data_IF_524983771220
#
_entry.id   IF_524983771220
#
_cell.length_a   1.000
_cell.length_b   1.000
_cell.length_c   1.000
_cell.angle_alpha   90.00
_cell.angle_beta   90.00
_cell.angle_gamma   90.00
#
_symmetry.space_group_name_H-M   'P 1'
#
loop_
_entity.id
_entity.type
_entity.pdbx_description
1 polymer ?
#
# COMPACT_ATOMS: atom_id res chain seq x y z
N UNK A 1 -8.47 16.12 19.21
CA UNK A 1 -8.81 15.30 20.23
C UNK A 1 -7.88 13.85 20.37
N UNK A 2 -8.13 13.11 19.86
CA UNK A 2 -7.29 11.79 19.32
C UNK A 2 -5.66 12.03 19.26
N UNK A 3 -5.63 12.73 18.52
CA UNK A 3 -3.85 13.27 18.29
C UNK A 3 -3.30 13.79 19.68
N UNK A 4 -4.07 14.91 20.56
CA UNK A 4 -3.83 15.22 21.97
C UNK A 4 -3.35 14.08 22.64
N UNK A 5 -4.23 13.23 22.72
CA UNK A 5 -4.33 11.98 23.75
C UNK A 5 -3.16 11.17 23.28
N UNK A 6 -3.05 10.47 22.62
CA UNK A 6 -1.85 10.02 21.92
C UNK A 6 -0.91 10.60 22.16
N UNK A 7 -0.30 12.37 22.33
CA UNK A 7 1.21 12.75 22.50
C UNK A 7 1.29 12.60 23.92
N UNK A 8 0.35 13.01 24.75
CA UNK A 8 0.27 12.91 26.43
C UNK A 8 0.35 11.36 27.03
N UNK A 9 -0.25 10.79 26.45
CA UNK A 9 -0.46 9.47 26.81
C UNK A 9 0.65 8.42 26.56
N UNK A 10 1.62 8.97 25.25
CA UNK A 10 2.89 8.48 24.45
C UNK A 10 4.25 9.28 25.18
N UNK A 11 3.81 10.50 26.30
CA UNK A 11 5.21 10.27 26.98
C UNK A 11 6.11 11.82 26.35
N UNK A 12 4.80 12.44 25.25
CA UNK A 12 5.71 13.38 25.17
C UNK A 12 6.71 13.78 23.82
N UNK A 13 6.85 12.21 23.45
CA UNK A 13 8.23 12.78 22.11
C UNK A 13 8.16 13.75 21.58
N UNK A 14 8.84 13.97 20.79
CA UNK A 14 9.24 14.80 19.45
C UNK A 14 8.68 14.65 18.38
N UNK A 15 7.14 15.35 18.03
CA UNK A 15 6.99 14.91 16.80
C UNK A 15 7.80 15.27 15.49
N UNK A 16 8.69 14.73 15.29
CA UNK A 16 9.44 14.12 14.09
C UNK A 16 9.84 12.69 13.70
N UNK A 17 9.82 12.58 12.32
CA UNK A 17 10.20 11.38 12.11
C UNK A 17 11.07 10.39 13.13
N UNK A 18 10.75 9.00 13.83
CA UNK A 18 9.25 8.35 13.04
C UNK A 18 8.47 8.75 13.74
N UNK A 19 8.76 9.25 15.21
CA UNK A 19 7.22 9.56 16.25
C UNK A 19 6.09 10.15 15.88
N UNK A 20 6.43 11.05 14.59
CA UNK A 20 5.47 11.88 14.18
C UNK A 20 4.67 10.60 13.22
N UNK A 21 4.50 10.08 13.07
CA UNK A 21 3.95 8.96 11.99
C UNK A 21 3.27 7.74 12.95
N UNK A 22 3.92 7.91 14.18
CA UNK A 22 3.47 6.57 14.96
C UNK A 22 2.09 7.60 16.25
N UNK A 23 2.12 8.92 16.20
CA UNK A 23 1.34 9.33 16.63
C UNK A 23 0.10 9.49 15.71
N UNK A 24 0.49 9.63 14.80
CA UNK A 24 -0.48 9.82 13.12
C UNK A 24 -1.56 8.13 12.98
N UNK A 25 -0.44 7.10 13.14
CA UNK A 25 -1.34 6.12 13.55
C UNK A 25 -1.74 5.69 14.28
N UNK A 26 -1.21 6.03 15.58
CA UNK A 26 -2.11 5.71 16.71
C UNK A 26 -3.31 6.68 16.80
N UNK A 27 -3.25 7.75 16.63
CA UNK A 27 -4.69 8.67 16.66
C UNK A 27 -5.67 8.07 15.63
N UNK A 28 -5.45 7.78 14.11
CA UNK A 28 -5.53 6.88 13.41
C UNK A 28 -6.88 5.64 13.62
N UNK A 29 -5.77 5.11 14.00
CA UNK A 29 -6.58 3.88 14.68
C UNK A 29 -7.46 3.76 15.59
N UNK A 30 -7.30 4.98 16.78
CA UNK A 30 -8.61 5.21 18.11
C UNK A 30 -9.58 5.78 17.06
N UNK A 31 -9.28 6.70 16.09
CA UNK A 31 -10.56 7.22 15.36
C UNK A 31 -11.59 6.39 14.52
N UNK A 32 -10.99 5.69 13.93
CA UNK A 32 -11.38 4.43 13.11
C UNK A 32 -12.11 2.88 13.80
N UNK A 33 -11.22 2.35 14.94
CA UNK A 33 -11.50 1.26 15.55
C UNK A 33 -11.93 1.42 16.66
N UNK A 34 -12.25 2.59 17.55
CA UNK A 34 -12.31 3.10 18.58
C UNK A 34 -11.07 3.10 19.89
N UNK A 35 -11.40 3.75 20.75
CA UNK A 35 -10.18 4.78 21.70
C UNK A 35 -9.77 3.02 21.92
N UNK A 36 -8.57 2.99 21.88
CA UNK A 36 -7.44 1.97 22.81
C UNK A 36 -7.97 1.04 22.26
N UNK A 37 -8.65 0.33 21.51
CA UNK A 37 -8.99 -1.09 21.31
C UNK A 37 -7.80 -2.23 20.40
N UNK A 38 -7.01 -1.12 19.72
CA UNK A 38 -5.69 -1.46 19.09
C UNK A 38 -4.40 -0.59 19.43
N UNK A 39 -3.23 -1.08 19.04
CA UNK A 39 -1.71 -0.45 19.64
C UNK A 39 -1.33 -0.77 17.97
N UNK A 40 -1.29 0.47 17.37
CA UNK A 40 -0.13 1.12 16.48
C UNK A 40 1.30 0.31 16.82
N UNK A 41 1.72 -0.85 15.70
CA UNK A 41 3.20 -1.16 16.38
C UNK A 41 4.22 0.00 16.45
N UNK A 42 4.33 0.76 15.93
CA UNK A 42 5.41 1.67 15.82
C UNK A 42 5.01 2.86 17.71
N UNK A 43 3.95 2.83 17.82
CA UNK A 43 3.55 3.79 18.67
C UNK A 43 3.98 2.53 19.76
N UNK A 44 3.25 1.67 19.90
CA UNK A 44 3.60 0.35 21.24
C UNK A 44 4.91 0.13 21.32
N UNK A 45 6.01 -0.11 20.70
CA UNK A 45 7.21 0.09 21.06
C UNK A 45 7.86 1.26 20.80
N UNK A 46 7.72 2.35 20.83
CA UNK A 46 7.68 3.50 21.28
C UNK A 46 7.42 3.76 22.91
N UNK A 47 6.21 3.60 23.24
CA UNK A 47 6.06 3.39 25.00
C UNK A 47 6.63 2.56 25.40
N UNK A 48 6.87 1.36 25.14
CA UNK A 48 8.01 -0.13 25.50
C UNK A 48 9.46 0.85 26.22
N UNK A 49 10.10 1.35 25.15
CA UNK A 49 11.35 1.71 24.98
C UNK A 49 11.93 1.70 24.13
N UNK A 50 11.81 0.89 22.99
CA UNK A 50 12.85 0.15 22.15
C UNK A 50 12.69 1.75 20.93
N UNK A 51 12.54 2.62 21.16
CA UNK A 51 13.12 4.04 20.74
C UNK A 51 13.40 4.35 21.28
N UNK A 52 13.86 4.33 22.02
CA UNK A 52 14.49 5.02 23.63
C UNK A 52 13.79 5.14 24.65
N UNK A 53 14.28 6.50 25.39
CA UNK A 53 13.37 7.46 26.08
C UNK A 53 12.87 8.23 25.99
N UNK A 54 11.49 8.53 26.20
CA UNK A 54 10.53 9.24 25.70
C UNK A 54 10.86 10.55 27.38
N UNK A 55 10.60 11.74 26.77
CA UNK A 55 10.43 12.59 27.85
C UNK A 55 10.35 12.57 28.87
N UNK A 56 8.95 12.04 29.22
CA UNK A 56 7.96 11.91 30.15
C UNK A 56 7.50 9.94 30.13
N UNK A 57 7.32 9.46 31.57
CA UNK A 57 6.77 8.22 31.24
C UNK A 57 5.37 8.16 30.60
N UNK A 58 5.48 7.20 29.68
CA UNK A 58 3.81 6.69 29.11
C UNK A 58 3.32 6.07 30.26
N UNK A 59 1.80 6.37 29.23
CA UNK A 59 0.83 5.94 30.34
C UNK A 59 0.90 4.61 30.92
N UNK A 60 1.00 4.06 31.97
CA UNK A 60 0.90 3.00 32.34
C UNK A 60 -0.24 1.98 32.09
N UNK A 61 -1.35 2.35 31.37
CA UNK A 61 -2.26 1.45 31.13
C UNK A 61 -2.17 1.28 29.37
N UNK A 62 -1.26 2.20 28.78
CA UNK A 62 -0.96 1.84 27.38
C UNK A 62 0.39 1.12 27.61
N UNK A 63 1.03 1.28 28.19
CA UNK A 63 2.53 0.92 28.79
C UNK A 63 1.70 -0.77 28.36
N UNK A 64 1.09 -1.10 29.56
CA UNK A 64 0.43 -2.75 29.90
C UNK A 64 -0.23 -3.36 28.21
N UNK A 65 -1.11 -2.35 27.27
CA UNK A 65 -1.97 -2.91 26.61
C UNK A 65 -0.86 -2.88 25.29
N UNK A 66 0.30 -1.93 24.98
CA UNK A 66 1.36 -2.29 24.20
C UNK A 66 2.39 -3.87 24.57
N UNK A 67 1.94 -4.03 25.59
CA UNK A 67 2.69 -5.30 25.81
C UNK A 67 2.41 -6.67 25.44
N UNK A 68 0.77 -6.40 25.94
CA UNK A 68 -0.32 -7.37 25.57
C UNK A 68 0.03 -8.12 24.42
N UNK A 69 -0.23 -6.68 23.47
CA UNK A 69 -0.63 -6.58 22.03
C UNK A 69 0.47 -6.97 21.20
N UNK A 70 1.77 -6.14 21.37
CA UNK A 70 2.82 -6.83 20.72
C UNK A 70 3.80 -8.11 21.37
N UNK A 71 3.99 -8.86 23.03
CA UNK A 71 3.86 -9.45 23.01
C UNK A 71 5.95 -9.16 23.35
N UNK A 72 5.82 -7.73 24.01
CA UNK A 72 7.18 -7.39 24.26
C UNK A 72 7.24 -6.79 25.41
N UNK A 73 7.97 -7.15 26.39
CA UNK A 73 8.41 -6.17 27.64
C UNK A 73 8.52 -5.28 27.63
N UNK A 74 8.42 -3.67 28.45
CA UNK A 74 8.96 -2.89 28.84
C UNK A 74 10.33 -3.15 28.79
N UNK A 75 11.19 -1.80 28.28
CA UNK A 75 12.86 -1.65 28.38
C UNK A 75 13.40 -0.49 28.60
N UNK A 76 14.50 -0.41 29.25
CA UNK A 76 15.04 0.48 29.61
C UNK A 76 16.84 1.11 28.82
N UNK A 77 16.83 -0.53 27.85
CA UNK A 77 18.03 -0.89 27.69
C UNK A 77 18.69 0.11 26.16
N UNK A 78 19.78 0.49 25.91
CA UNK A 78 19.70 0.78 24.27
C UNK A 78 19.42 0.47 22.93
N UNK A 79 18.42 1.11 22.62
CA UNK A 79 17.99 0.57 21.02
C UNK A 79 19.09 -0.30 20.24
N UNK A 80 19.94 0.11 20.14
CA UNK A 80 21.00 0.08 19.59
C UNK A 80 21.85 -1.47 19.88
N UNK A 81 21.61 -1.69 21.34
CA UNK A 81 22.48 -2.91 21.44
C UNK A 81 21.31 -3.92 21.28
N UNK A 82 20.01 -3.52 21.54
CA UNK A 82 18.84 -4.51 20.70
C UNK A 82 19.17 -4.43 19.72
N UNK A 83 19.54 -4.01 18.46
CA UNK A 83 19.47 -4.14 16.96
C UNK A 83 20.68 -4.87 16.90
N UNK A 84 22.02 -4.49 17.84
CA UNK A 84 23.21 -5.14 17.38
C UNK A 84 22.99 -6.81 17.52
N UNK A 85 22.42 -7.13 18.61
CA UNK A 85 21.97 -8.44 19.00
C UNK A 85 21.17 -9.38 18.25
N UNK A 86 20.29 -8.64 17.21
CA UNK A 86 19.30 -9.17 16.21
C UNK A 86 19.91 -10.12 14.82
N UNK A 87 20.37 -11.25 15.36
CA UNK A 87 21.06 -11.78 14.19
C UNK A 87 20.07 -11.81 12.45
N UNK A 88 19.18 -11.32 12.50
CA UNK A 88 18.41 -11.13 10.85
C UNK A 88 19.09 -9.43 10.75
N UNK A 89 19.99 -8.84 11.47
CA UNK A 89 20.41 -7.35 11.31
C UNK A 89 21.93 -7.65 10.49
N UNK A 90 23.03 -9.07 10.79
CA UNK A 90 24.16 -9.03 10.13
C UNK A 90 24.21 -9.20 8.77
N UNK A 91 25.52 -8.36 8.24
CA UNK A 91 25.89 -8.63 6.78
C UNK A 91 25.89 -9.85 6.26
N UNK A 92 25.80 -10.71 6.97
CA UNK A 92 25.99 -12.16 6.63
C UNK A 92 24.53 -12.56 6.19
N UNK A 93 23.78 -12.29 6.60
CA UNK A 93 22.37 -12.55 6.22
C UNK A 93 21.55 -11.61 4.54
N UNK A 94 21.98 -11.11 5.13
CA UNK A 94 21.95 -10.17 3.62
C UNK A 94 22.87 -10.47 2.78
N UNK A 95 24.08 -10.46 2.42
CA UNK A 95 24.85 -11.52 1.71
C UNK A 95 23.97 -12.75 1.37
N UNK A 96 23.76 -13.86 1.79
CA UNK A 96 23.02 -14.97 1.83
C UNK A 96 21.70 -14.38 1.02
N UNK A 97 21.19 -13.72 1.34
CA UNK A 97 19.53 -13.36 0.60
C UNK A 97 20.44 -12.54 -0.99
N UNK A 98 20.93 -11.89 -0.81
CA UNK A 98 21.87 -11.49 -2.11
C UNK A 98 21.94 -12.61 -3.13
N UNK A 99 22.94 -13.49 -2.64
CA UNK A 99 23.30 -14.84 -3.59
C UNK A 99 22.17 -15.72 -3.76
N UNK A 100 21.02 -15.86 -2.73
CA UNK A 100 19.31 -16.21 -3.16
C UNK A 100 18.81 -16.27 -4.64
N UNK A 101 18.76 -14.35 -4.46
CA UNK A 101 18.20 -13.29 -5.29
C UNK A 101 19.22 -13.26 -6.75
N UNK A 102 20.20 -13.72 -6.88
CA UNK A 102 20.99 -13.69 -8.22
C UNK A 102 21.73 -12.12 -8.18
N UNK A 103 22.12 -11.54 -7.09
CA UNK A 103 22.50 -9.90 -7.27
C UNK A 103 24.56 -10.55 -6.48
N UNK A 104 24.61 -10.02 -7.31
CA UNK A 104 26.45 -10.01 -6.67
C UNK A 104 26.47 -9.12 -5.15
N UNK A 105 26.99 -9.49 -4.48
CA UNK A 105 27.01 -9.16 -2.66
C UNK A 105 28.37 -8.18 -3.11
N UNK A 106 28.25 -6.90 -3.33
CA UNK A 106 28.91 -5.91 -3.30
C UNK A 106 28.72 -4.76 -1.84
N UNK A 107 29.16 -3.96 -1.09
CA UNK A 107 28.87 -3.16 0.11
C UNK A 107 27.98 -2.47 -0.40
N UNK A 108 27.73 -2.13 -1.13
CA UNK A 108 26.79 -1.03 -1.80
C UNK A 108 25.25 -2.10 -2.10
N UNK A 109 25.46 -3.24 -2.36
CA UNK A 109 24.25 -3.62 -2.84
C UNK A 109 23.60 -4.54 -1.37
N UNK A 110 24.96 -4.82 -0.84
CA UNK A 110 24.54 -5.23 0.99
C UNK A 110 23.95 -4.22 1.43
N UNK A 111 24.23 -2.83 1.52
CA UNK A 111 23.75 -1.41 2.16
C UNK A 111 22.32 -1.67 1.54
N UNK A 112 22.20 -1.38 -0.04
CA UNK A 112 20.64 -1.43 -0.16
C UNK A 112 19.91 -2.38 0.62
N UNK A 113 19.97 -3.41 -0.25
CA UNK A 113 19.13 -4.39 1.04
C UNK A 113 19.07 -4.55 2.19
N UNK A 114 19.91 -3.86 3.07
CA UNK A 114 20.18 -3.75 4.60
C UNK A 114 18.99 -2.41 4.95
N UNK A 115 19.33 -2.02 4.21
CA UNK A 115 18.83 -0.32 4.28
C UNK A 115 16.92 -0.61 3.79
N UNK A 116 16.46 -1.36 2.89
CA UNK A 116 15.54 -1.08 2.05
C UNK A 116 14.83 -2.43 2.32
N UNK A 117 15.17 -3.74 2.96
CA UNK A 117 14.67 -4.72 2.49
C UNK A 117 14.36 -5.11 0.96
N UNK A 118 13.25 -6.09 0.99
CA UNK A 118 12.28 -6.41 0.08
C UNK A 118 12.60 -4.99 -0.86
N UNK A 119 12.15 -4.24 -0.86
CA UNK A 119 12.17 -2.48 -1.97
C UNK A 119 13.63 -2.69 -2.27
N UNK A 120 14.60 -2.75 -1.58
CA UNK A 120 16.14 -2.85 -1.74
C UNK A 120 16.23 -3.56 -3.10
N UNK A 121 15.91 -4.97 -2.56
CA UNK A 121 16.09 -6.22 -3.72
C UNK A 121 15.05 -5.79 -5.33
N UNK A 122 14.07 -5.44 -4.89
CA UNK A 122 13.31 -5.20 -6.11
C UNK A 122 14.14 -3.58 -6.96
N UNK A 123 14.64 -3.20 -6.22
CA UNK A 123 15.57 -2.10 -6.73
C UNK A 123 16.59 -2.51 -7.77
N UNK A 124 17.24 -3.87 -6.71
CA UNK A 124 18.89 -4.08 -7.55
C UNK A 124 18.07 -5.16 -8.40
N UNK A 125 17.08 -5.53 -8.38
CA UNK A 125 16.48 -6.16 -9.68
C UNK A 125 15.88 -5.32 -11.00
N UNK A 126 15.84 -4.43 -10.96
CA UNK A 126 15.22 -3.45 -11.80
C UNK A 126 14.21 -3.66 -11.92
N UNK A 127 13.28 -4.16 -10.74
CA UNK A 127 11.89 -4.47 -11.03
C UNK A 127 10.72 -3.43 -10.27
N UNK A 128 11.73 -2.34 -10.12
CA UNK A 128 11.29 -1.33 -9.38
C UNK A 128 10.46 0.15 -10.12
N UNK A 129 9.55 0.58 -10.07
CA UNK A 129 8.50 1.32 -10.72
C UNK A 129 8.92 3.00 -10.49
N UNK A 130 9.73 3.04 -11.37
CA UNK A 130 10.21 4.37 -11.59
C UNK A 130 9.31 5.59 -12.13
N UNK A 131 8.94 5.84 -11.01
CA UNK A 131 7.76 7.08 -10.68
C UNK A 131 8.93 8.16 -10.87
N UNK A 132 9.60 8.73 -11.60
CA UNK A 132 10.39 10.13 -12.12
C UNK A 132 9.75 10.81 -12.75
N UNK A 133 9.27 12.17 -12.25
CA UNK A 133 8.40 12.69 -13.11
C UNK A 133 8.92 14.26 -13.48
N UNK A 134 9.92 14.54 -12.98
CA UNK A 134 11.32 15.20 -12.92
C UNK A 134 11.58 15.36 -14.61
N UNK A 135 11.21 16.45 -15.42
CA UNK A 135 11.59 16.50 -16.96
C UNK A 135 10.90 15.65 -17.25
N UNK A 136 9.25 15.15 -17.31
CA UNK A 136 8.81 14.60 -17.95
C UNK A 136 8.23 15.75 -19.27
N UNK A 137 8.62 15.76 -20.67
CA UNK A 137 7.71 16.27 -21.44
C UNK A 137 6.65 16.05 -21.40
N UNK A 138 6.06 17.39 -20.93
CA UNK A 138 4.38 17.55 -21.00
C UNK A 138 4.27 17.00 -22.87
N UNK A 139 4.16 15.64 -22.77
CA UNK A 139 3.32 15.43 -24.25
C UNK A 139 2.18 16.05 -24.51
N UNK A 140 2.20 16.81 -25.02
CA UNK A 140 0.42 17.37 -25.08
C UNK A 140 -0.26 16.58 -25.82
N UNK A 141 0.26 15.43 -26.45
CA UNK A 141 -0.26 14.77 -26.86
C UNK A 141 -0.79 13.42 -26.20
N UNK A 142 -0.05 13.12 -24.96
CA UNK A 142 -0.60 12.22 -23.94
C UNK A 142 -2.46 12.90 -23.75
N UNK A 143 -2.58 12.87 -24.42
CA UNK A 143 -4.23 12.65 -24.22
C UNK A 143 -3.76 11.63 -22.60
N UNK A 144 -4.14 12.19 -21.54
CA UNK A 144 -4.82 11.41 -20.97
C UNK A 144 -5.96 10.89 -21.20
N UNK A 145 -5.87 9.09 -21.93
CA UNK A 145 -7.76 8.53 -22.46
C UNK A 145 -7.66 8.79 -21.50
N UNK A 146 -8.82 9.47 -21.01
CA UNK A 146 -10.47 9.17 -20.18
C UNK A 146 -10.50 8.37 -21.15
N UNK A 147 -9.80 7.14 -20.94
CA UNK A 147 -10.26 5.64 -21.11
C UNK A 147 -11.74 5.64 -20.52
N UNK A 148 -12.80 6.81 -20.77
CA UNK A 148 -14.25 6.44 -20.27
C UNK A 148 -14.75 6.31 -21.51
N UNK A 149 -15.06 5.11 -22.23
CA UNK A 149 -16.03 4.53 -23.12
C UNK A 149 -17.20 5.69 -23.06
N UNK A 150 -16.72 6.58 -24.16
CA UNK A 150 -17.36 7.94 -24.14
C UNK A 150 -19.30 6.94 -24.41
N UNK A 151 -20.15 7.49 -23.69
CA UNK A 151 -21.59 6.97 -24.02
C UNK A 151 -21.84 7.40 -25.32
N UNK A 152 -22.26 6.07 -26.12
CA UNK A 152 -22.07 5.64 -27.39
C UNK A 152 -23.38 4.35 -27.95
N UNK A 153 -23.35 4.29 -28.93
CA UNK A 153 -24.17 3.20 -29.44
C UNK A 153 -23.14 2.79 -30.49
N UNK A 154 -22.57 1.77 -30.11
CA UNK A 154 -21.88 0.75 -31.33
C UNK A 154 -22.16 -0.49 -31.88
N UNK A 155 -21.94 -0.55 -32.71
CA UNK A 155 -22.14 -2.01 -33.37
C UNK A 155 -20.99 -2.86 -33.82
N UNK A 156 -21.32 -3.63 -32.78
CA UNK A 156 -20.11 -4.73 -33.17
C UNK A 156 -20.32 -6.03 -33.50
N UNK A 157 -19.79 -6.74 -34.22
CA UNK A 157 -19.88 -7.77 -35.07
C UNK A 157 -19.25 -9.39 -34.76
N UNK A 158 -20.04 -10.01 -34.13
CA UNK A 158 -19.92 -11.52 -33.21
C UNK A 158 -20.35 -12.70 -34.54
N UNK A 159 -19.43 -13.69 -34.92
CA UNK A 159 -19.55 -14.61 -35.80
C UNK A 159 -20.76 -14.04 -37.34
N UNK A 160 -20.14 -12.84 -37.53
CA UNK A 160 -20.99 -12.53 -38.96
C UNK A 160 -22.33 -11.68 -38.83
N UNK A 161 -23.38 -12.00 -37.70
CA UNK A 161 -24.34 -11.36 -37.08
C UNK A 161 -23.64 -9.38 -36.77
N UNK A 162 -24.82 -8.65 -36.46
CA UNK A 162 -24.27 -7.52 -36.48
C UNK A 162 -25.40 -7.25 -35.07
N UNK A 163 -24.69 -6.71 -33.84
CA UNK A 163 -25.66 -5.70 -32.70
C UNK A 163 -25.12 -4.71 -32.45
N UNK A 164 -26.09 -3.91 -32.12
CA UNK A 164 -25.98 -2.90 -31.64
C UNK A 164 -25.93 -2.50 -30.39
N UNK A 165 -24.63 -2.17 -29.61
CA UNK A 165 -24.73 -2.43 -28.19
C UNK A 165 -24.58 -0.42 -27.39
N UNK A 166 -25.42 -0.14 -26.59
CA UNK A 166 -25.46 1.29 -26.24
C UNK A 166 -24.51 1.12 -24.88
N UNK A 167 -23.82 2.04 -25.02
CA UNK A 167 -23.09 2.16 -23.59
C UNK A 167 -23.08 3.87 -22.84
N UNK A 168 -23.36 3.31 -21.49
CA UNK A 168 -23.73 4.75 -20.63
C UNK A 168 -23.40 4.73 -19.46
N UNK A 169 -22.78 5.79 -18.77
CA UNK A 169 -22.17 5.58 -17.59
C UNK A 169 -22.51 6.09 -16.55
N UNK A 170 -22.93 4.95 -15.65
CA UNK A 170 -23.73 4.78 -14.30
C UNK A 170 -24.67 3.86 -13.65
N UNK A 171 -25.06 3.18 -12.69
CA UNK A 171 -26.00 2.10 -12.53
C UNK A 171 -27.34 2.34 -13.18
N UNK A 172 -27.16 1.44 -14.57
CA UNK A 172 -28.33 1.48 -15.39
C UNK A 172 -29.82 0.76 -14.62
N UNK A 173 -30.37 0.93 -14.16
CA UNK A 173 -31.41 -0.05 -13.48
C UNK A 173 -32.24 -0.41 -14.46
N UNK A 174 -32.73 0.18 -15.91
CA UNK A 174 -33.50 -0.14 -16.74
C UNK A 174 -32.72 -0.80 -18.01
N UNK A 175 -31.97 -2.38 -18.78
CA UNK A 175 -31.72 -2.89 -19.61
C UNK A 175 -33.25 -3.12 -20.47
N UNK A 176 -33.63 -2.97 -21.35
CA UNK A 176 -35.06 -3.57 -21.51
C UNK A 176 -34.03 -4.21 -23.33
N UNK A 177 -34.43 -5.23 -22.98
CA UNK A 177 -33.78 -6.23 -24.20
C UNK A 177 -34.50 -6.51 -25.13
N UNK A 178 -34.88 -6.15 -26.27
CA UNK A 178 -35.69 -5.86 -27.53
C UNK A 178 -34.83 -7.24 -28.20
N UNK A 179 -35.70 -8.39 -28.52
CA UNK A 179 -35.48 -9.17 -29.30
C UNK A 179 -34.77 -9.03 -30.75
N UNK A 180 -33.93 -9.65 -31.79
CA UNK A 180 -32.99 -9.52 -32.51
C UNK A 180 -34.86 -10.05 -33.55
N UNK A 181 -35.15 -8.39 -34.76
CA UNK A 181 -35.81 -8.99 -35.47
C UNK A 181 -35.72 -9.80 -35.92
N UNK A 182 -35.93 -11.14 -36.83
CA UNK A 182 -35.26 -12.22 -37.82
C UNK A 182 -35.69 -11.36 -39.26
N UNK A 183 -35.22 -11.05 -39.55
CA UNK A 183 -35.72 -10.96 -41.29
C UNK A 183 -35.60 -12.02 -42.05
N UNK A 184 -36.96 -12.50 -42.12
CA UNK A 184 -36.91 -13.86 -42.71
C UNK A 184 -36.93 -13.21 -44.52
N UNK A 185 -35.97 -14.04 -44.87
CA UNK A 185 -35.34 -14.08 -46.05
C UNK A 185 -36.63 -14.49 -46.97
N UNK A 186 -37.39 -14.26 -47.94
CA UNK A 186 -38.39 -14.93 -48.63
C UNK A 186 -37.36 -14.99 -49.83
N UNK A 187 -37.23 -16.70 -49.54
CA UNK A 187 -37.16 -16.88 -51.45
C UNK A 187 -37.71 -16.84 -51.88
N UNK A 188 -37.29 -16.31 -53.73
CA UNK A 188 -38.15 -16.31 -54.62
C UNK A 188 -38.41 -17.69 -55.54
N UNK A 189 -39.40 -18.04 -55.88
CA UNK A 189 -39.59 -19.66 -56.23
C UNK A 189 -38.54 -19.53 -57.73
N UNK A 190 -37.77 -20.68 -58.06
CA UNK A 190 -37.39 -20.69 -59.40
C UNK A 190 -38.16 -21.07 -60.70
N UNK A 191 -38.23 -20.30 -61.59
CA UNK A 191 -38.63 -20.60 -62.68
C UNK A 191 -37.96 -21.56 -63.68
N UNK A 192 -38.54 -22.91 -64.16
CA UNK A 192 -37.92 -23.53 -64.85
C UNK A 192 -37.62 -23.66 -66.68
#
# INVERSE_FOLDING_TARGET
>A
KAMQEVVVKGGFGTSVTPVSQFYWQQAYANVMFGPWKQIAPGYGRMVLGYFGKTPVEADPDIIKLASEKLKLEPTKRNPLDIADEDPKKKVDVWRQRLEIEGIEATEENIFIAAACDEKGITFLKGNAPLNVRKNEKKDENKQIGENKMSNGNYTVVVDGQRFNVSVFEGDVQNIQVAQPVQQVVQQAPVQA
#
